data_IF_814380069169
#
_entry.id   IF_814380069169
#
_cell.length_a   1.000
_cell.length_b   1.000
_cell.length_c   1.000
_cell.angle_alpha   90.00
_cell.angle_beta   90.00
_cell.angle_gamma   90.00
#
_symmetry.space_group_name_H-M   'P 1'
#
loop_
_entity.id
_entity.type
_entity.pdbx_description
1 polymer ?
#
# COMPACT_ATOMS: atom_id res chain seq x y z
N UNK A 1 -26.45 0.18 -18.44
CA UNK A 1 -25.91 0.52 -17.24
C UNK A 1 -25.42 1.75 -17.49
N UNK A 2 -25.70 2.69 -16.48
CA UNK A 2 -25.30 4.40 -16.57
C UNK A 2 -23.56 4.26 -16.75
N UNK A 3 -22.64 5.05 -17.31
CA UNK A 3 -21.49 4.79 -17.44
C UNK A 3 -21.14 5.22 -15.86
N UNK A 4 -21.50 6.01 -14.93
CA UNK A 4 -21.25 6.82 -13.77
C UNK A 4 -21.15 5.03 -13.10
N UNK A 5 -22.10 4.28 -13.10
CA UNK A 5 -22.31 3.05 -12.16
C UNK A 5 -20.97 1.61 -12.62
N UNK A 6 -20.47 2.07 -14.07
CA UNK A 6 -19.19 1.25 -14.02
C UNK A 6 -17.97 1.87 -13.23
N UNK A 7 -17.95 3.44 -13.62
CA UNK A 7 -16.82 4.34 -12.99
C UNK A 7 -16.70 3.37 -11.35
N UNK A 8 -18.02 3.69 -11.06
CA UNK A 8 -18.11 3.67 -9.47
C UNK A 8 -17.67 2.42 -9.21
N UNK A 9 -18.27 1.42 -9.61
CA UNK A 9 -18.14 -0.06 -9.88
C UNK A 9 -16.19 -0.12 -9.72
N UNK A 10 -15.66 -0.28 -10.61
CA UNK A 10 -14.20 -0.16 -11.08
C UNK A 10 -13.64 0.53 -9.99
N UNK A 11 -14.03 1.73 -9.32
CA UNK A 11 -13.08 2.55 -7.96
C UNK A 11 -13.03 1.27 -6.78
N UNK A 12 -14.38 1.30 -6.48
CA UNK A 12 -14.45 0.18 -5.39
C UNK A 12 -13.81 -0.79 -5.51
N UNK A 13 -14.26 -1.83 -6.45
CA UNK A 13 -13.02 -3.06 -6.90
C UNK A 13 -11.73 -2.66 -6.64
N UNK A 14 -10.70 -1.49 -7.29
CA UNK A 14 -9.83 -1.29 -7.06
C UNK A 14 -9.51 -0.98 -5.32
N UNK A 15 -10.35 -0.20 -4.79
CA UNK A 15 -10.34 -0.15 -3.74
C UNK A 15 -9.85 -1.20 -2.77
N UNK A 16 -11.03 -2.49 -3.03
CA UNK A 16 -11.00 -3.52 -2.39
C UNK A 16 -9.86 -4.43 -2.54
N UNK A 17 -9.35 -4.39 -3.79
CA UNK A 17 -8.19 -4.82 -4.28
C UNK A 17 -6.97 -4.43 -4.03
N UNK A 18 -7.05 -3.52 -3.61
CA UNK A 18 -5.30 -2.51 -3.06
C UNK A 18 -5.39 -2.50 -1.21
N UNK A 19 -7.06 -2.59 -0.68
CA UNK A 19 -6.67 -2.42 1.36
C UNK A 19 -6.87 -4.05 1.20
N UNK A 20 -7.39 -4.99 0.59
CA UNK A 20 -7.17 -6.22 0.85
C UNK A 20 -5.63 -6.93 0.60
N UNK A 21 -4.93 -6.37 -0.66
CA UNK A 21 -3.90 -6.30 -1.25
C UNK A 21 -2.66 -6.39 0.13
N UNK A 22 -2.62 -4.81 0.57
CA UNK A 22 -1.98 -4.23 1.56
C UNK A 22 -2.12 -5.67 2.66
N UNK A 23 -3.91 -5.49 3.05
CA UNK A 23 -3.63 -6.68 4.67
C UNK A 23 -3.28 -7.94 4.11
N UNK A 24 -3.41 -8.73 3.37
CA UNK A 24 -2.48 -9.82 2.60
C UNK A 24 -1.09 -9.91 3.30
N UNK A 25 -0.75 -8.36 2.08
CA UNK A 25 1.15 -8.41 1.72
C UNK A 25 1.18 -8.31 3.68
N UNK A 26 0.83 -7.69 4.76
CA UNK A 26 1.18 -7.59 5.54
C UNK A 26 0.99 -8.71 6.12
N UNK A 27 -0.10 -9.52 6.50
CA UNK A 27 -0.02 -10.89 7.04
C UNK A 27 0.65 -11.88 6.42
N UNK A 28 1.00 -12.01 5.32
CA UNK A 28 2.06 -12.77 4.47
C UNK A 28 3.80 -12.17 5.68
N UNK A 29 3.82 -11.29 5.08
CA UNK A 29 5.10 -10.65 5.51
C UNK A 29 5.01 -10.78 7.33
N UNK A 30 4.25 -11.00 8.01
CA UNK A 30 4.31 -11.20 9.77
C UNK A 30 4.70 -12.59 10.04
N UNK A 31 4.40 -13.54 8.68
CA UNK A 31 5.11 -14.76 9.15
C UNK A 31 6.25 -15.13 8.91
N UNK A 32 6.90 -13.88 8.37
CA UNK A 32 8.76 -14.14 7.89
C UNK A 32 9.28 -14.05 9.63
N UNK A 33 8.85 -13.76 10.71
CA UNK A 33 9.27 -13.88 11.37
C UNK A 33 9.56 -14.83 13.09
N UNK A 34 8.83 -15.63 11.92
CA UNK A 34 8.48 -17.07 12.04
C UNK A 34 9.08 -18.36 11.39
N UNK A 35 9.76 -17.71 10.23
CA UNK A 35 10.85 -19.07 9.21
C UNK A 35 11.90 -19.36 10.18
N UNK A 36 12.01 -20.71 10.31
CA UNK A 36 12.65 -21.17 11.10
C UNK A 36 13.73 -21.45 9.80
N UNK A 37 13.94 -21.45 8.53
CA UNK A 37 15.41 -21.09 7.76
C UNK A 37 15.00 -20.44 6.93
N UNK A 38 16.36 -20.40 6.18
CA UNK A 38 16.36 -19.20 5.33
C UNK A 38 15.18 -19.51 3.66
N UNK A 39 15.10 -20.74 3.37
CA UNK A 39 14.47 -21.11 2.23
C UNK A 39 13.14 -20.79 2.20
N UNK A 40 12.30 -21.24 3.48
CA UNK A 40 10.86 -20.82 4.45
C UNK A 40 10.81 -18.67 3.82
N UNK A 41 11.88 -18.25 4.38
CA UNK A 41 11.58 -16.58 4.38
C UNK A 41 11.88 -16.49 3.34
N UNK A 42 12.33 -16.93 2.43
CA UNK A 42 12.79 -16.33 0.82
C UNK A 42 11.30 -16.58 0.25
N UNK A 43 10.35 -18.08 0.62
CA UNK A 43 9.26 -18.04 -0.02
C UNK A 43 8.05 -17.37 0.35
N UNK A 44 8.18 -16.61 1.30
CA UNK A 44 7.23 -15.89 2.25
C UNK A 44 7.78 -14.21 1.57
N UNK A 45 8.92 -13.86 1.73
CA UNK A 45 9.46 -12.66 0.91
C UNK A 45 8.76 -12.57 -0.44
N UNK A 46 8.60 -13.62 -1.70
CA UNK A 46 8.24 -14.11 -2.54
C UNK A 46 6.92 -13.86 -3.15
N UNK A 47 6.11 -14.96 -2.07
CA UNK A 47 4.71 -14.52 -1.62
C UNK A 47 4.13 -13.15 -1.60
N UNK A 48 5.08 -12.40 -0.43
CA UNK A 48 4.56 -11.16 -0.45
C UNK A 48 4.37 -9.98 -1.37
N UNK A 49 6.27 -10.61 -2.16
CA UNK A 49 5.96 -9.33 -3.43
C UNK A 49 5.20 -9.99 -4.51
N UNK A 50 4.68 -11.22 -4.78
CA UNK A 50 3.50 -11.65 -5.89
C UNK A 50 2.39 -10.92 -5.05
N UNK A 51 1.60 -10.88 -4.13
CA UNK A 51 0.59 -9.79 -3.32
C UNK A 51 0.76 -8.40 -4.13
N UNK A 52 2.01 -8.00 -3.70
CA UNK A 52 2.57 -6.14 -4.41
C UNK A 52 2.13 -6.13 -5.77
N UNK A 53 2.46 -7.46 -6.66
CA UNK A 53 2.37 -7.06 -7.96
C UNK A 53 0.83 -7.58 -8.44
N UNK A 54 0.47 -8.35 -8.10
CA UNK A 54 -0.83 -8.64 -8.74
C UNK A 54 -2.07 -7.97 -8.00
N UNK A 55 -2.20 -7.68 -6.74
CA UNK A 55 -2.89 -6.54 -5.79
C UNK A 55 -2.80 -5.26 -5.58
N UNK A 56 -2.17 -4.63 -4.97
CA UNK A 56 -2.02 -3.90 -4.33
C UNK A 56 -1.09 -2.62 -5.42
N UNK A 57 -0.30 -3.14 -6.38
CA UNK A 57 0.13 -2.11 -7.54
C UNK A 57 -1.32 -1.31 -7.96
N UNK A 58 -1.99 -2.68 -9.17
CA UNK A 58 -2.83 -2.68 -10.24
C UNK A 58 -4.08 -1.72 -9.06
N UNK A 59 -4.38 -2.09 -7.96
CA UNK A 59 -5.46 -1.71 -6.92
C UNK A 59 -5.29 -0.36 -6.89
N UNK A 60 -4.39 0.26 -6.38
CA UNK A 60 -4.00 1.94 -6.21
C UNK A 60 -3.88 2.23 -7.50
N UNK A 61 -3.46 1.74 -8.64
CA UNK A 61 -3.75 2.48 -10.01
C UNK A 61 -4.73 2.71 -10.87
N UNK A 62 -6.33 1.55 -10.14
CA UNK A 62 -7.17 1.50 -10.47
C UNK A 62 -8.06 2.72 -9.93
N UNK A 63 -7.90 2.77 -8.22
CA UNK A 63 -8.57 4.05 -7.11
C UNK A 63 -8.09 4.98 -7.86
N UNK A 64 -6.70 5.34 -8.10
CA UNK A 64 -5.89 6.91 -8.64
C UNK A 64 -6.94 6.96 -10.11
N UNK A 65 -6.97 6.59 -10.49
CA UNK A 65 -7.34 6.51 -11.91
C UNK A 65 -8.81 6.91 -12.54
N UNK A 66 -9.45 5.80 -11.71
CA UNK A 66 -11.48 6.28 -11.63
C UNK A 66 -11.58 6.96 -10.54
N UNK A 67 -11.17 7.45 -9.30
CA UNK A 67 -11.40 8.14 -8.35
C UNK A 67 -11.44 9.54 -9.35
N UNK A 68 -10.13 9.98 -9.86
CA UNK A 68 -10.21 11.08 -10.39
C UNK A 68 -11.46 11.45 -11.53
N UNK A 69 -11.51 10.15 -12.60
CA UNK A 69 -12.66 10.15 -13.49
C UNK A 69 -14.10 10.28 -12.51
N UNK A 70 -14.40 9.66 -11.29
CA UNK A 70 -15.08 10.28 -10.63
C UNK A 70 -15.47 11.03 -10.08
N UNK A 71 -14.54 11.84 -9.68
CA UNK A 71 -14.52 13.27 -9.17
C UNK A 71 -15.17 14.17 -10.64
N UNK A 72 -14.16 14.18 -11.72
CA UNK A 72 -14.36 14.62 -13.08
C UNK A 72 -16.55 14.80 -13.14
N UNK A 73 -16.49 13.20 -13.65
CA UNK A 73 -17.98 13.10 -13.34
C UNK A 73 -18.89 13.74 -12.53
N UNK A 74 -18.57 13.82 -11.66
CA UNK A 74 -19.17 14.50 -10.21
C UNK A 74 -18.92 16.19 -10.44
N UNK A 75 -18.22 16.66 -11.03
CA UNK A 75 -17.58 17.88 -9.95
C UNK A 75 -17.45 17.66 -8.77
N UNK A 76 -16.45 16.98 -8.42
CA UNK A 76 -16.25 17.13 -7.07
C UNK A 76 -15.23 17.61 -6.56
N UNK A 77 -14.99 18.15 -6.04
CA UNK A 77 -13.79 19.27 -5.58
C UNK A 77 -12.27 18.51 -4.92
N UNK A 78 -11.53 18.31 -5.70
CA UNK A 78 -10.39 17.40 -6.02
C UNK A 78 -9.72 17.93 -4.93
N UNK A 79 -9.30 19.25 -5.09
CA UNK A 79 -8.61 20.25 -4.43
C UNK A 79 -9.09 20.95 -3.27
N UNK A 80 -10.30 20.69 -3.31
CA UNK A 80 -11.37 21.42 -1.65
C UNK A 80 -11.25 22.88 -1.62
N UNK A 81 -10.79 23.47 -0.41
CA UNK A 81 -10.94 24.98 -0.18
C UNK A 81 -9.85 25.82 -1.52
N UNK A 82 -9.00 24.97 -2.31
CA UNK A 82 -8.48 25.68 -2.71
C UNK A 82 -8.92 26.10 -4.27
N UNK A 83 -10.30 25.01 -4.33
CA UNK A 83 -11.34 25.44 -5.58
C UNK A 83 -12.40 26.33 -4.96
N UNK A 84 -12.06 26.93 -4.05
CA UNK A 84 -13.35 27.40 -3.34
C UNK A 84 -14.50 26.70 -2.49
N UNK A 85 -14.75 25.74 -2.77
CA UNK A 85 -15.33 24.42 -2.07
C UNK A 85 -15.38 24.22 -0.31
N UNK A 86 -16.55 24.42 0.58
CA UNK A 86 -16.49 24.47 2.08
C UNK A 86 -16.10 22.93 2.01
N UNK A 87 -15.94 21.79 1.02
CA UNK A 87 -15.68 20.24 1.25
C UNK A 87 -14.52 20.36 1.34
N UNK A 88 -13.97 19.07 1.60
CA UNK A 88 -12.34 18.58 1.78
C UNK A 88 -11.69 17.43 2.08
N UNK A 89 -12.60 16.56 2.09
CA UNK A 89 -12.59 15.22 2.30
C UNK A 89 -11.82 14.58 1.33
N UNK A 90 -11.46 15.00 0.28
CA UNK A 90 -11.11 14.47 -1.20
C UNK A 90 -9.76 14.86 -0.89
N UNK A 91 -9.34 16.27 -0.77
CA UNK A 91 -7.75 16.84 -0.82
C UNK A 91 -7.60 15.72 0.34
N UNK A 92 -7.88 16.04 1.58
CA UNK A 92 -7.19 15.19 2.58
C UNK A 92 -7.13 13.99 2.15
N UNK A 93 -7.78 13.29 1.25
CA UNK A 93 -7.44 11.38 0.84
C UNK A 93 -6.24 11.31 0.09
N UNK A 94 -6.48 12.40 -0.88
CA UNK A 94 -5.24 13.00 -1.94
C UNK A 94 -3.89 12.96 -1.18
N UNK A 95 -3.62 13.90 -0.69
CA UNK A 95 -2.60 14.18 0.55
C UNK A 95 -2.29 13.06 1.39
N UNK A 96 -3.20 12.18 2.11
CA UNK A 96 -2.97 10.87 2.66
C UNK A 96 -1.88 10.18 1.49
N UNK A 97 -3.00 9.81 0.51
CA UNK A 97 -2.57 9.04 -0.47
C UNK A 97 -0.54 9.30 -0.87
N UNK A 98 -0.65 10.81 -1.03
CA UNK A 98 1.05 11.02 -1.91
C UNK A 98 1.66 11.13 -1.14
N UNK A 99 1.13 11.59 0.36
CA UNK A 99 2.41 10.93 1.29
C UNK A 99 2.15 9.60 1.57
N UNK A 100 1.15 8.23 1.56
CA UNK A 100 1.72 7.49 1.52
C UNK A 100 2.29 6.91 0.74
N UNK A 101 2.28 6.63 -0.61
CA UNK A 101 2.89 6.81 -2.00
C UNK A 101 4.17 7.21 -1.76
N UNK A 102 4.82 7.78 -1.26
CA UNK A 102 5.78 8.94 -0.95
C UNK A 102 6.77 8.01 -0.13
N UNK A 103 6.03 7.46 1.02
CA UNK A 103 7.08 6.61 1.51
C UNK A 103 7.81 5.29 1.18
N UNK A 104 6.86 4.87 -0.12
CA UNK A 104 7.54 3.97 -0.72
C UNK A 104 8.67 3.87 -1.49
N UNK A 105 8.88 5.32 -2.28
CA UNK A 105 10.57 5.54 -2.97
C UNK A 105 11.27 5.92 -2.05
N UNK A 106 10.75 6.63 -1.01
CA UNK A 106 11.86 6.96 0.00
C UNK A 106 12.50 6.30 1.42
N UNK A 107 11.54 5.12 1.51
CA UNK A 107 11.69 4.17 2.69
C UNK A 107 11.64 2.68 2.18
N UNK A 108 10.45 2.37 1.62
CA UNK A 108 10.50 0.95 1.41
C UNK A 108 11.73 0.49 0.53
N UNK A 109 11.41 1.48 -0.77
CA UNK A 109 12.80 1.38 -2.13
C UNK A 109 13.93 0.81 -1.16
N UNK A 110 14.45 1.45 -0.94
CA UNK A 110 15.96 1.71 -0.46
C UNK A 110 16.04 0.29 0.86
N UNK A 111 15.72 0.28 1.63
CA UNK A 111 15.58 -0.47 2.44
C UNK A 111 15.30 -1.82 2.04
N UNK A 112 14.27 -2.00 0.90
CA UNK A 112 13.89 -3.45 0.44
C UNK A 112 14.83 -4.05 -0.31
N UNK A 113 16.06 -3.05 -1.06
CA UNK A 113 17.05 -3.28 -2.06
C UNK A 113 17.81 -4.12 -0.64
N UNK A 114 17.84 -3.33 0.29
CA UNK A 114 19.44 -4.18 1.09
C UNK A 114 18.45 -5.19 1.54
N UNK A 115 17.85 -5.34 2.42
CA UNK A 115 16.97 -6.79 2.72
C UNK A 115 17.38 -7.53 1.47
N UNK A 116 16.92 -7.50 0.42
CA UNK A 116 17.12 -8.28 -1.03
C UNK A 116 18.58 -9.09 -0.54
N UNK A 117 19.01 -8.11 -1.07
CA UNK A 117 20.80 -8.68 -0.62
C UNK A 117 21.43 -9.20 0.36
N UNK A 118 20.82 -8.91 1.45
CA UNK A 118 21.16 -10.04 2.52
C UNK A 118 20.59 -11.02 2.48
N UNK A 119 19.32 -11.24 1.86
CA UNK A 119 18.36 -12.36 1.90
C UNK A 119 19.48 -13.59 0.54
N UNK A 120 20.01 -12.61 -0.06
CA UNK A 120 20.40 -13.38 -1.51
C UNK A 120 21.66 -14.05 -0.43
N UNK A 121 22.83 -13.40 -0.15
CA UNK A 121 23.77 -13.53 0.68
C UNK A 121 23.54 -15.15 1.68
N UNK A 122 22.25 -14.68 2.49
CA UNK A 122 21.95 -15.79 3.66
C UNK A 122 21.21 -17.00 2.41
N UNK A 123 20.83 -16.72 1.45
CA UNK A 123 20.28 -18.06 0.61
C UNK A 123 22.15 -19.12 -0.05
N UNK A 124 22.70 -17.61 -0.35
CA UNK A 124 24.01 -18.68 -0.99
C UNK A 124 24.55 -19.43 0.27
N UNK A 125 24.73 -18.70 1.44
CA UNK A 125 25.58 -19.51 2.55
C UNK A 125 24.71 -20.68 3.57
N UNK A 126 23.26 -20.83 3.25
CA UNK A 126 22.48 -21.56 3.52
C UNK A 126 21.65 -21.44 5.45
N UNK A 127 22.39 -20.23 5.76
CA UNK A 127 21.99 -20.08 7.04
C UNK A 127 21.31 -18.46 6.99
N UNK A 128 20.55 -18.51 8.17
CA UNK A 128 20.50 -17.25 8.24
C UNK A 128 21.65 -16.03 8.75
N UNK A 129 21.87 -15.13 8.12
CA UNK A 129 23.18 -13.87 8.58
C UNK A 129 22.28 -13.52 9.34
N UNK A 130 23.73 -12.40 10.47
CA UNK A 130 23.05 -11.74 11.39
C UNK A 130 22.55 -10.61 10.59
N UNK A 131 23.40 -9.87 9.63
CA UNK A 131 22.75 -8.86 8.91
C UNK A 131 21.22 -8.94 8.32
N UNK A 132 21.04 -10.53 8.02
CA UNK A 132 19.48 -10.57 7.40
C UNK A 132 18.16 -10.22 8.48
N UNK A 133 19.01 -10.69 10.09
CA UNK A 133 18.58 -10.15 11.07
C UNK A 133 18.40 -9.54 11.08
N UNK A 134 19.01 -8.62 11.57
CA UNK A 134 18.79 -6.90 11.84
C UNK A 134 18.09 -6.28 10.58
N UNK A 135 18.12 -6.15 9.76
CA UNK A 135 17.05 -5.93 8.32
C UNK A 135 15.85 -6.28 8.32
N UNK A 136 15.60 -7.82 9.15
CA UNK A 136 14.30 -8.39 9.71
C UNK A 136 13.40 -7.31 10.91
N UNK A 137 14.44 -7.29 11.59
CA UNK A 137 14.00 -6.17 12.76
C UNK A 137 14.15 -4.38 12.51
N UNK A 138 14.12 -4.06 11.69
CA UNK A 138 14.14 -2.89 10.60
C UNK A 138 13.02 -2.06 11.37
N UNK A 139 13.07 -1.27 12.87
CA UNK A 139 12.26 -0.33 13.36
C UNK A 139 11.46 0.26 12.02
N UNK A 140 12.11 1.09 11.30
CA UNK A 140 11.36 1.69 10.61
C UNK A 140 10.25 1.43 9.66
N UNK A 141 10.75 0.22 9.08
CA UNK A 141 10.05 -0.35 8.02
C UNK A 141 8.58 -1.33 9.15
N UNK A 142 8.81 -1.88 9.75
CA UNK A 142 7.73 -2.48 11.07
C UNK A 142 6.47 -0.86 11.55
N UNK A 143 7.34 0.25 11.49
CA UNK A 143 6.74 1.54 11.88
C UNK A 143 5.51 1.88 10.72
N UNK A 144 6.33 2.07 9.52
CA UNK A 144 5.82 2.75 8.28
C UNK A 144 4.54 1.43 7.74
N UNK A 145 4.71 0.12 8.16
CA UNK A 145 3.93 -0.71 7.51
C UNK A 145 2.56 -0.64 7.73
N UNK A 146 2.19 -0.21 9.47
CA UNK A 146 0.86 -0.16 10.40
C UNK A 146 0.54 1.45 10.00
N UNK A 147 1.12 2.33 9.74
CA UNK A 147 1.10 3.77 9.40
C UNK A 147 0.71 3.71 7.94
N UNK A 148 1.04 2.83 7.00
CA UNK A 148 0.45 2.84 5.52
C UNK A 148 -0.72 2.27 5.49
N UNK A 149 -1.28 0.72 6.25
CA UNK A 149 -2.42 0.63 6.17
C UNK A 149 -3.45 1.61 7.15
N UNK A 150 -3.33 2.08 8.43
CA UNK A 150 -3.98 3.01 9.19
C UNK A 150 -4.41 4.34 8.28
N UNK A 151 -3.68 4.64 7.30
CA UNK A 151 -3.75 5.67 5.94
C UNK A 151 -4.37 5.52 5.07
N UNK A 152 -4.77 4.58 4.66
CA UNK A 152 -5.48 3.76 3.80
C UNK A 152 -7.09 3.42 4.47
N UNK A 153 -6.85 3.10 5.58
CA UNK A 153 -8.75 3.11 6.36
C UNK A 153 -9.03 3.89 6.59
N UNK A 154 -7.91 5.00 6.78
CA UNK A 154 -8.38 6.64 6.94
C UNK A 154 -9.55 7.11 5.52
N UNK A 155 -8.50 7.09 4.43
CA UNK A 155 -8.86 7.09 3.13
C UNK A 155 -10.17 6.86 2.91
N UNK A 156 -10.52 4.97 2.98
CA UNK A 156 -11.56 4.61 2.99
C UNK A 156 -12.92 5.00 4.04
N UNK A 157 -13.03 5.79 5.29
CA UNK A 157 -12.89 6.20 6.25
C UNK A 157 -13.96 7.55 5.28
N UNK A 158 -13.04 8.34 5.30
CA UNK A 158 -13.32 9.73 4.31
C UNK A 158 -14.58 9.69 3.18
N UNK A 159 -13.83 8.56 2.22
CA UNK A 159 -14.86 8.47 0.88
C UNK A 159 -16.30 7.89 1.53
N UNK A 160 -16.58 7.46 2.80
CA UNK A 160 -17.82 6.92 2.84
C UNK A 160 -18.87 8.01 3.60
N UNK A 161 -17.95 8.47 4.87
CA UNK A 161 -18.50 9.60 5.46
C UNK A 161 -19.12 10.91 4.94
N UNK A 162 -17.71 11.69 4.26
CA UNK A 162 -17.33 12.43 3.90
C UNK A 162 -17.66 13.70 4.59
N UNK A 163 -17.40 13.67 5.67
CA UNK A 163 -17.33 14.45 7.24
C UNK A 163 -17.55 15.81 6.88
N UNK A 164 -16.92 16.16 6.11
CA UNK A 164 -16.23 17.71 5.36
C UNK A 164 -15.88 17.83 4.18
#
# INVERSE_FOLDING_TARGET
MSFYLIVRFVHIAGAILFVGGLAARQLVRSLAAKAGDVQALLAITRAAGRVERIMVIPGNTIVVVFGIILALITKAPLLGFLQGSPTNWLLVSLVVLLLGGGVVPLVFVPRGKMFEMALEEAVASGRITRELQEKLHDRTVALFHPLELAGLVFVMFLMVFKPF
#
